data_IF_801685057491
#
_entry.id   IF_801685057491
#
_cell.length_a   1.000
_cell.length_b   1.000
_cell.length_c   1.000
_cell.angle_alpha   90.00
_cell.angle_beta   90.00
_cell.angle_gamma   90.00
#
_symmetry.space_group_name_H-M   'P 1'
#
loop_
_entity.id
_entity.type
_entity.pdbx_description
1 polymer ?
#
# COMPACT_ATOMS: atom_id res chain seq x y z
N UNK A 1 35.25 -79.03 20.85
CA UNK A 1 35.97 -78.74 19.58
C UNK A 1 35.19 -78.47 18.33
N UNK A 2 33.70 -78.42 18.39
CA UNK A 2 32.90 -78.01 17.39
C UNK A 2 31.80 -76.70 17.76
N UNK A 3 32.19 -76.41 19.40
CA UNK A 3 31.65 -75.16 19.41
C UNK A 3 32.79 -74.00 19.16
N UNK A 4 34.15 -74.25 19.88
CA UNK A 4 35.16 -73.15 19.39
C UNK A 4 35.32 -73.26 18.10
N UNK A 5 34.83 -73.98 16.82
CA UNK A 5 34.97 -73.94 15.43
C UNK A 5 33.49 -72.82 14.98
N UNK A 6 32.32 -72.99 15.41
CA UNK A 6 31.63 -72.03 15.39
C UNK A 6 31.66 -70.90 15.68
N UNK A 7 31.74 -70.35 17.16
CA UNK A 7 32.21 -69.16 17.62
C UNK A 7 33.61 -68.32 16.74
N UNK A 8 34.74 -69.05 16.40
CA UNK A 8 35.78 -68.13 15.03
C UNK A 8 35.24 -67.89 13.99
N UNK A 9 34.18 -69.10 13.03
CA UNK A 9 33.30 -68.52 12.01
C UNK A 9 32.43 -67.33 12.27
N UNK A 10 31.88 -67.48 13.64
CA UNK A 10 31.30 -65.77 13.09
C UNK A 10 32.12 -64.91 13.60
N UNK A 11 32.97 -64.71 14.28
CA UNK A 11 33.95 -63.62 14.41
C UNK A 11 34.61 -63.16 13.03
N UNK A 12 34.79 -64.47 12.23
CA UNK A 12 35.23 -63.93 10.72
C UNK A 12 34.89 -63.85 9.86
N UNK A 13 33.18 -63.86 10.09
CA UNK A 13 32.11 -63.07 9.22
C UNK A 13 31.78 -61.46 9.83
N UNK A 14 31.59 -61.49 11.16
CA UNK A 14 31.49 -60.38 11.73
C UNK A 14 32.97 -58.84 11.28
N UNK A 15 34.10 -59.63 11.08
CA UNK A 15 34.93 -59.29 10.59
C UNK A 15 35.18 -58.59 9.16
N UNK A 16 34.72 -60.18 8.61
CA UNK A 16 34.62 -59.78 6.74
C UNK A 16 33.07 -58.65 6.32
N UNK A 17 32.05 -58.61 7.29
CA UNK A 17 31.23 -57.76 6.91
C UNK A 17 31.41 -56.64 7.35
N UNK A 18 32.29 -56.20 8.95
CA UNK A 18 32.86 -54.90 9.07
C UNK A 18 33.77 -54.26 8.21
N UNK A 19 34.53 -55.17 7.07
CA UNK A 19 35.58 -54.58 6.38
C UNK A 19 35.00 -54.22 5.44
N UNK A 20 33.55 -54.36 4.76
CA UNK A 20 32.74 -54.31 3.51
C UNK A 20 31.63 -53.28 3.98
N UNK A 21 31.27 -53.17 5.49
CA UNK A 21 30.37 -51.93 5.37
C UNK A 21 30.88 -50.68 5.99
N UNK A 22 31.94 -51.03 6.50
CA UNK A 22 32.22 -49.90 6.93
C UNK A 22 33.00 -48.66 6.08
N UNK A 23 33.46 -49.21 4.56
CA UNK A 23 33.81 -48.20 3.60
C UNK A 23 32.77 -47.73 2.98
N UNK A 24 31.73 -48.91 2.80
CA UNK A 24 30.36 -47.93 2.05
C UNK A 24 29.78 -47.12 3.24
N UNK A 25 30.02 -47.39 4.59
CA UNK A 25 29.03 -46.41 5.74
C UNK A 25 29.85 -44.94 5.38
N UNK A 26 31.30 -44.98 5.54
CA UNK A 26 32.24 -43.96 5.69
C UNK A 26 31.89 -43.51 4.07
N UNK A 27 32.11 -44.15 2.87
CA UNK A 27 31.42 -43.04 1.86
C UNK A 27 30.44 -42.60 1.48
N UNK A 28 29.19 -43.21 2.20
CA UNK A 28 27.70 -43.00 1.89
C UNK A 28 27.41 -41.25 3.19
N UNK A 29 27.80 -41.71 4.41
CA UNK A 29 28.04 -40.58 5.30
C UNK A 29 28.69 -39.09 4.88
N UNK A 30 30.61 -39.33 4.14
CA UNK A 30 31.17 -38.64 3.89
C UNK A 30 30.34 -37.76 2.44
N UNK A 31 29.15 -38.13 1.83
CA UNK A 31 29.28 -37.65 0.54
C UNK A 31 27.50 -36.88 1.12
N UNK A 32 26.75 -37.06 1.77
CA UNK A 32 25.92 -36.34 2.72
C UNK A 32 26.67 -35.73 3.46
N UNK A 33 27.32 -35.45 4.40
CA UNK A 33 28.10 -34.06 5.21
C UNK A 33 29.08 -33.04 4.26
N UNK A 34 29.31 -33.68 2.92
CA UNK A 34 29.51 -32.69 1.98
C UNK A 34 28.96 -32.07 1.27
N UNK A 35 27.64 -32.39 1.24
CA UNK A 35 26.73 -31.98 0.60
C UNK A 35 26.55 -30.73 1.61
N UNK A 36 25.90 -31.20 2.54
CA UNK A 36 25.46 -30.26 3.87
C UNK A 36 26.26 -28.83 3.65
N UNK A 37 27.01 -29.31 4.02
CA UNK A 37 28.65 -28.14 4.05
C UNK A 37 28.69 -27.56 2.86
N UNK A 38 28.33 -28.09 1.58
CA UNK A 38 28.35 -26.90 0.47
C UNK A 38 26.89 -26.23 0.52
N UNK A 39 26.12 -27.30 0.58
CA UNK A 39 24.82 -25.93 0.92
C UNK A 39 24.90 -24.81 1.97
N UNK A 40 25.41 -24.91 3.21
CA UNK A 40 25.43 -24.05 3.95
C UNK A 40 26.95 -22.95 4.04
N UNK A 41 27.94 -23.26 2.87
CA UNK A 41 29.31 -22.24 2.38
C UNK A 41 28.21 -21.71 1.49
N UNK A 42 27.87 -22.33 0.59
CA UNK A 42 27.05 -21.15 -0.58
C UNK A 42 26.14 -20.41 0.00
N UNK A 43 25.51 -20.65 0.77
CA UNK A 43 24.32 -19.85 1.63
C UNK A 43 25.10 -18.76 2.32
N UNK A 44 26.04 -19.32 3.29
CA UNK A 44 26.78 -18.00 3.99
C UNK A 44 27.67 -17.26 2.94
N UNK A 45 28.07 -17.79 1.90
CA UNK A 45 28.20 -16.43 0.49
C UNK A 45 27.57 -15.86 0.10
N UNK A 46 26.26 -16.07 0.29
CA UNK A 46 25.00 -15.30 -0.45
C UNK A 46 24.94 -14.13 0.79
N UNK A 47 24.49 -14.80 2.44
CA UNK A 47 24.30 -14.04 3.17
C UNK A 47 25.08 -12.64 3.79
N UNK A 48 26.73 -12.83 2.97
CA UNK A 48 27.43 -11.63 3.43
C UNK A 48 27.37 -10.79 2.37
N UNK A 49 27.24 -10.99 0.82
CA UNK A 49 26.49 -9.76 0.04
C UNK A 49 25.40 -9.07 0.14
N UNK A 50 24.32 -9.50 0.98
CA UNK A 50 23.06 -9.12 1.65
C UNK A 50 23.33 -8.23 2.64
N UNK A 51 24.15 -8.53 3.54
CA UNK A 51 23.69 -8.18 5.38
C UNK A 51 24.16 -6.56 5.02
N UNK A 52 23.89 -5.82 5.94
CA UNK A 52 23.86 -4.27 5.52
C UNK A 52 24.29 -3.47 7.10
N UNK A 53 23.58 -4.51 8.16
CA UNK A 53 24.00 -4.26 9.40
C UNK A 53 24.94 -4.56 10.13
N UNK A 54 25.62 -3.63 11.08
CA UNK A 54 27.07 -4.37 11.98
C UNK A 54 26.81 -5.17 12.44
N UNK A 55 25.78 -5.62 13.27
CA UNK A 55 25.22 -7.12 13.94
C UNK A 55 25.15 -8.21 13.09
N UNK A 56 24.47 -8.01 11.96
CA UNK A 56 24.34 -9.44 10.54
C UNK A 56 26.01 -9.70 10.67
N UNK A 57 26.88 -8.95 10.06
CA UNK A 57 28.32 -8.53 9.90
C UNK A 57 29.04 -9.54 10.88
N UNK A 58 29.03 -8.99 12.27
CA UNK A 58 28.96 -9.76 13.47
C UNK A 58 28.92 -11.23 13.52
N UNK A 59 27.74 -11.52 13.35
CA UNK A 59 27.02 -13.04 13.26
C UNK A 59 27.37 -13.96 12.11
N UNK A 60 27.95 -13.15 10.73
CA UNK A 60 28.20 -14.00 9.42
C UNK A 60 29.88 -14.42 9.63
N UNK A 61 30.24 -13.15 10.30
CA UNK A 61 31.80 -13.60 10.56
C UNK A 61 31.99 -14.57 11.82
N UNK A 62 31.35 -14.48 12.63
CA UNK A 62 31.12 -16.03 13.81
C UNK A 62 30.91 -17.21 12.96
N UNK A 63 30.25 -17.06 12.10
CA UNK A 63 30.10 -18.55 11.14
C UNK A 63 31.67 -18.77 10.35
N UNK A 64 32.61 -17.44 10.07
CA UNK A 64 33.67 -17.46 9.32
C UNK A 64 34.50 -18.61 10.07
N UNK A 65 34.65 -18.58 11.24
CA UNK A 65 35.55 -18.78 12.62
C UNK A 65 35.45 -20.14 12.54
N UNK A 66 34.28 -20.83 12.61
CA UNK A 66 34.29 -22.11 12.13
C UNK A 66 35.15 -22.78 11.00
N UNK A 67 35.47 -22.36 9.90
CA UNK A 67 35.49 -22.77 8.47
C UNK A 67 36.65 -23.80 8.72
N UNK A 68 37.48 -23.38 9.54
CA UNK A 68 38.82 -23.96 10.15
C UNK A 68 38.84 -25.56 10.71
N UNK A 69 37.54 -25.45 11.55
CA UNK A 69 37.18 -26.38 12.23
C UNK A 69 36.35 -27.39 11.37
N UNK A 70 35.40 -27.09 10.49
CA UNK A 70 34.67 -27.80 9.09
C UNK A 70 35.68 -28.70 8.59
N UNK A 71 36.59 -27.94 8.45
CA UNK A 71 38.12 -29.06 7.02
C UNK A 71 38.62 -29.35 7.60
N UNK A 72 39.10 -29.43 9.46
CA UNK A 72 39.53 -30.65 10.26
C UNK A 72 38.53 -31.35 10.18
N UNK A 73 37.33 -31.65 10.32
CA UNK A 73 36.22 -32.15 10.98
C UNK A 73 36.19 -33.31 9.57
N UNK A 74 36.19 -32.40 8.69
CA UNK A 74 35.92 -33.64 7.30
C UNK A 74 36.96 -34.26 7.18
N UNK A 75 38.51 -33.69 7.51
CA UNK A 75 39.46 -34.49 7.08
C UNK A 75 39.89 -35.84 8.12
N UNK A 76 39.19 -35.21 9.46
CA UNK A 76 39.05 -36.57 10.58
C UNK A 76 37.80 -37.53 10.47
N UNK A 77 37.24 -37.36 9.31
CA UNK A 77 36.26 -38.10 9.40
C UNK A 77 35.12 -38.21 10.48
N UNK A 78 35.14 -36.69 11.08
CA UNK A 78 34.36 -36.72 12.65
C UNK A 78 32.94 -36.23 11.77
N UNK A 79 32.10 -36.78 10.85
CA UNK A 79 30.68 -36.50 10.38
C UNK A 79 29.50 -36.02 10.93
N UNK A 80 29.76 -36.42 12.08
CA UNK A 80 28.47 -35.78 13.51
C UNK A 80 29.15 -34.43 13.90
N UNK A 81 30.18 -33.91 13.77
CA UNK A 81 30.81 -32.56 14.25
C UNK A 81 30.91 -31.88 13.04
N UNK A 82 31.14 -32.54 11.97
CA UNK A 82 30.62 -31.35 11.26
C UNK A 82 29.66 -31.82 10.22
N UNK A 83 28.54 -32.59 10.69
CA UNK A 83 27.08 -32.40 10.34
C UNK A 83 26.33 -30.47 11.30
N UNK A 84 26.80 -31.21 12.62
CA UNK A 84 25.76 -29.67 13.64
C UNK A 84 26.74 -28.39 13.66
N UNK A 85 28.32 -28.11 12.89
CA UNK A 85 29.00 -26.86 13.02
C UNK A 85 28.19 -26.01 11.67
N UNK A 86 28.12 -27.53 10.13
CA UNK A 86 27.62 -27.07 9.17
C UNK A 86 26.19 -26.39 9.12
N UNK A 87 25.13 -27.03 9.87
CA UNK A 87 24.23 -26.82 10.54
C UNK A 87 23.70 -24.84 11.32
N UNK A 88 25.08 -24.91 11.99
CA UNK A 88 24.87 -23.87 12.73
C UNK A 88 25.17 -22.44 12.02
N UNK A 89 26.51 -22.55 11.00
CA UNK A 89 26.97 -21.52 10.31
C UNK A 89 25.31 -21.69 8.41
N UNK A 90 24.78 -22.58 8.57
CA UNK A 90 23.41 -22.53 8.01
C UNK A 90 22.89 -22.17 8.69
N UNK A 91 22.09 -22.06 9.66
CA UNK A 91 21.69 -21.33 10.37
C UNK A 91 21.50 -19.53 10.44
N UNK A 92 22.98 -19.25 10.64
CA UNK A 92 22.93 -18.19 10.66
C UNK A 92 22.89 -17.16 9.53
N UNK A 93 23.55 -18.30 8.61
CA UNK A 93 23.24 -17.65 6.90
C UNK A 93 21.66 -17.53 6.68
N UNK A 94 21.26 -18.50 7.04
CA UNK A 94 19.09 -18.40 6.83
C UNK A 94 19.33 -17.26 7.46
N UNK A 95 19.31 -17.26 8.69
CA UNK A 95 18.71 -16.17 9.43
C UNK A 95 18.23 -14.78 8.88
N UNK A 96 19.96 -14.28 7.86
CA UNK A 96 20.31 -13.12 7.57
C UNK A 96 19.07 -13.35 6.11
N UNK A 97 19.27 -14.28 5.52
CA UNK A 97 18.30 -14.58 4.18
C UNK A 97 17.17 -14.44 4.38
N UNK A 98 16.48 -14.98 5.22
CA UNK A 98 14.79 -14.87 6.04
C UNK A 98 14.67 -13.38 6.28
N UNK A 99 15.38 -12.73 6.96
CA UNK A 99 15.19 -11.41 7.86
C UNK A 99 15.06 -10.70 6.55
N UNK A 100 15.70 -10.61 5.26
CA UNK A 100 15.93 -9.98 4.23
C UNK A 100 15.25 -10.67 2.93
N UNK A 101 14.47 -11.84 3.18
CA UNK A 101 13.35 -12.50 2.13
C UNK A 101 11.71 -11.65 2.81
N UNK A 102 11.91 -11.67 4.20
CA UNK A 102 10.68 -10.83 4.43
C UNK A 102 10.86 -8.87 4.51
N UNK A 103 12.00 -8.72 4.06
CA UNK A 103 12.16 -7.18 4.05
C UNK A 103 12.06 -7.12 2.35
N UNK A 104 11.95 -8.41 1.54
CA UNK A 104 11.47 -8.25 0.19
C UNK A 104 10.03 -8.51 -0.02
N UNK A 105 9.12 -8.52 1.03
CA UNK A 105 7.73 -8.58 0.80
C UNK A 105 7.32 -6.97 0.85
N UNK A 106 7.07 -6.60 -0.59
CA UNK A 106 6.65 -4.93 -0.38
C UNK A 106 5.08 -5.29 0.74
N UNK A 107 5.22 -4.52 1.45
CA UNK A 107 4.02 -3.86 2.60
C UNK A 107 3.11 -2.99 1.88
N UNK A 108 3.20 -2.50 0.40
CA UNK A 108 2.61 -1.39 -0.52
C UNK A 108 1.98 -1.91 -1.40
N UNK A 109 1.03 -1.46 -1.94
CA UNK A 109 0.85 -1.64 -3.24
C UNK A 109 -0.22 -0.67 -4.01
N UNK A 110 -0.10 -0.57 -5.38
CA UNK A 110 -0.94 0.33 -6.23
C UNK A 110 -2.44 -0.23 -5.76
N UNK A 111 -3.32 0.84 -5.08
CA UNK A 111 -4.47 0.40 -5.00
C UNK A 111 -5.94 0.77 -6.23
N UNK A 112 -5.79 2.38 -6.44
CA UNK A 112 -5.72 2.86 -7.97
C UNK A 112 -5.00 3.52 -8.48
N UNK A 113 -5.00 3.29 -10.25
CA UNK A 113 -4.59 4.34 -10.76
C UNK A 113 -4.96 4.89 -11.85
N UNK A 114 -4.98 6.21 -12.11
CA UNK A 114 -5.86 7.22 -13.30
C UNK A 114 -4.74 7.78 -13.97
N UNK A 115 -4.93 7.78 -15.44
CA UNK A 115 -3.91 8.31 -15.98
C UNK A 115 -2.21 7.67 -15.97
N UNK A 116 -1.08 8.13 -16.59
CA UNK A 116 0.41 7.87 -16.94
C UNK A 116 0.96 8.22 -16.10
N UNK A 117 1.96 7.38 -15.27
CA UNK A 117 2.81 7.06 -14.12
C UNK A 117 4.86 7.09 -14.85
N UNK A 118 5.21 7.62 -14.76
CA UNK A 118 6.26 7.39 -14.87
C UNK A 118 7.22 6.52 -13.66
N UNK A 119 7.31 5.20 -13.69
CA UNK A 119 8.02 4.52 -12.63
C UNK A 119 9.11 3.98 -12.59
N UNK A 120 10.27 4.18 -11.83
CA UNK A 120 11.57 3.70 -11.66
C UNK A 120 11.55 2.38 -10.67
N UNK A 121 11.84 1.56 -10.98
CA UNK A 121 12.01 0.09 -9.90
C UNK A 121 13.12 0.09 -9.18
N UNK A 122 13.58 0.29 -8.29
CA UNK A 122 14.71 0.68 -7.49
C UNK A 122 15.50 1.83 -8.25
N UNK A 123 14.51 3.28 -8.69
CA UNK A 123 15.38 4.25 -9.31
C UNK A 123 15.83 3.84 -10.48
N UNK A 124 15.75 3.03 -10.97
CA UNK A 124 16.32 3.17 -12.85
C UNK A 124 15.97 2.12 -13.69
N UNK A 125 14.92 1.41 -12.99
CA UNK A 125 14.23 0.47 -14.31
C UNK A 125 12.83 1.01 -14.53
N UNK A 126 12.76 1.45 -16.00
CA UNK A 126 11.66 1.70 -16.21
C UNK A 126 11.09 0.48 -16.71
N UNK A 127 9.22 0.67 -15.57
CA UNK A 127 8.35 -0.05 -15.28
C UNK A 127 6.75 0.30 -15.96
N UNK A 128 6.51 -0.46 -16.85
CA UNK A 128 5.06 -0.29 -17.37
C UNK A 128 3.66 -0.42 -15.75
N UNK A 129 3.47 1.11 -15.35
CA UNK A 129 2.48 0.02 -14.19
C UNK A 129 1.05 -0.43 -14.00
N UNK A 130 1.06 -1.00 -13.40
CA UNK A 130 -0.48 -1.56 -13.64
C UNK A 130 -1.61 -1.34 -12.16
N UNK A 131 -2.42 -1.58 -12.10
CA UNK A 131 -3.09 -2.07 -10.29
C UNK A 131 -2.62 -2.87 -10.08
N UNK A 132 -2.37 -2.94 -8.72
CA UNK A 132 -2.14 -3.97 -7.82
C UNK A 132 -0.43 -4.61 -7.99
N UNK A 133 0.46 -3.40 -8.65
CA UNK A 133 1.59 -3.46 -8.68
C UNK A 133 1.79 -3.44 -7.24
N UNK A 134 3.10 -4.25 -6.96
CA UNK A 134 3.69 -4.32 -5.32
C UNK A 134 4.85 -2.69 -5.65
N UNK A 135 5.22 -1.97 -4.74
CA UNK A 135 5.78 -0.98 -4.63
C UNK A 135 7.24 -1.39 -3.42
N UNK A 136 8.45 -0.80 -3.59
CA UNK A 136 9.55 -1.41 -2.97
C UNK A 136 10.26 -0.25 -2.90
N UNK A 137 11.18 -0.38 -1.47
CA UNK A 137 12.07 0.43 -1.26
C UNK A 137 12.84 0.91 -2.26
N UNK A 138 13.14 2.33 -2.77
CA UNK A 138 14.23 2.66 -3.70
C UNK A 138 13.20 3.04 -5.39
N UNK A 139 11.64 2.66 -5.17
CA UNK A 139 10.82 2.73 -6.20
C UNK A 139 10.65 4.57 -6.31
N UNK A 140 10.35 4.90 -7.35
CA UNK A 140 10.28 6.13 -7.51
C UNK A 140 9.14 6.54 -9.01
N UNK A 141 8.23 7.51 -8.39
CA UNK A 141 6.29 7.14 -8.75
C UNK A 141 6.56 9.08 -9.26
N UNK A 142 6.73 8.81 -10.32
CA UNK A 142 6.58 10.16 -11.10
C UNK A 142 5.21 10.51 -11.84
N UNK A 143 4.08 11.13 -11.37
CA UNK A 143 2.68 11.52 -12.28
C UNK A 143 2.86 12.59 -13.09
N UNK A 144 2.07 12.05 -14.26
CA UNK A 144 1.53 12.63 -15.35
C UNK A 144 0.95 13.25 -15.13
N UNK A 145 0.76 14.46 -16.21
CA UNK A 145 -0.78 15.19 -16.31
C UNK A 145 -1.65 14.70 -16.50
N UNK A 146 -2.92 14.87 -15.43
CA UNK A 146 -4.09 14.29 -15.80
C UNK A 146 -3.97 12.92 -14.97
N UNK A 147 -2.92 12.33 -13.79
CA UNK A 147 -2.44 11.46 -13.36
C UNK A 147 -2.63 11.63 -11.96
N UNK A 148 -3.64 10.54 -11.51
CA UNK A 148 -3.13 10.04 -9.69
C UNK A 148 -3.44 8.51 -9.31
N UNK A 149 -2.72 8.61 -8.52
CA UNK A 149 -2.42 7.26 -7.56
C UNK A 149 -2.71 7.34 -6.30
N UNK A 150 -3.25 6.12 -5.75
CA UNK A 150 -3.67 5.39 -4.54
C UNK A 150 -3.04 4.55 -4.37
N UNK A 151 -2.01 4.33 -3.07
CA UNK A 151 -1.14 3.28 -2.64
C UNK A 151 -1.60 3.04 -1.56
N UNK A 152 -1.39 1.70 -1.27
CA UNK A 152 -2.33 0.86 0.46
C UNK A 152 -1.35 0.33 0.68
N UNK A 153 -1.14 0.34 2.23
CA UNK A 153 0.10 -0.36 2.98
C UNK A 153 -0.13 -1.56 3.56
N UNK A 154 0.40 -2.59 3.88
CA UNK A 154 -0.21 -3.59 4.54
C UNK A 154 -1.02 -3.32 5.76
N UNK A 155 -0.56 -2.36 6.69
CA UNK A 155 -1.42 -2.05 7.89
C UNK A 155 -3.00 -1.45 7.63
N UNK A 156 -3.19 -1.56 6.41
CA UNK A 156 -4.49 -0.75 5.90
C UNK A 156 -4.29 0.64 5.21
N UNK A 157 -3.12 1.52 5.84
CA UNK A 157 -2.73 2.91 5.67
C UNK A 157 -3.05 3.42 3.98
N UNK A 158 -3.23 5.02 3.75
CA UNK A 158 -3.26 4.98 1.97
C UNK A 158 -2.84 6.13 2.59
N UNK A 159 -2.07 6.55 0.76
CA UNK A 159 -1.67 7.61 0.01
C UNK A 159 -1.91 8.08 -0.90
N UNK A 160 -1.83 9.01 -1.40
CA UNK A 160 -2.75 9.20 -2.73
C UNK A 160 -1.93 10.96 -3.15
N UNK A 161 -1.65 10.70 -4.28
CA UNK A 161 -0.91 11.00 -5.39
C UNK A 161 -1.28 11.80 -6.43
N UNK A 162 -1.49 13.32 -6.55
CA UNK A 162 -1.73 13.81 -7.93
C UNK A 162 -0.84 14.35 -8.51
N UNK A 163 -0.71 15.04 -9.85
CA UNK A 163 0.27 15.52 -10.70
C UNK A 163 -0.08 16.83 -9.91
N UNK A 164 1.28 17.76 -9.76
CA UNK A 164 2.57 17.11 -10.28
C UNK A 164 3.61 16.57 -9.84
N UNK A 165 2.94 15.68 -8.25
CA UNK A 165 3.88 14.93 -8.06
C UNK A 165 4.79 13.72 -7.98
N UNK A 166 5.62 13.84 -7.29
CA UNK A 166 7.31 13.15 -7.55
C UNK A 166 7.59 12.26 -6.25
N UNK A 167 7.41 11.25 -5.80
CA UNK A 167 7.41 10.71 -4.65
C UNK A 167 8.25 9.28 -5.14
N UNK A 168 9.03 9.00 -4.07
CA UNK A 168 10.43 8.21 -3.80
C UNK A 168 10.11 7.80 -2.35
N UNK A 169 9.97 5.81 -2.53
CA UNK A 169 9.87 5.10 -1.03
C UNK A 169 11.33 4.99 -0.87
N UNK A 170 12.07 5.51 -0.25
CA UNK A 170 12.95 5.63 0.42
C UNK A 170 12.74 4.38 1.58
N UNK A 171 12.16 3.80 1.97
CA UNK A 171 12.06 2.34 2.69
C UNK A 171 10.77 2.14 3.06
N UNK A 172 10.17 0.63 2.76
CA UNK A 172 9.00 -0.10 3.01
C UNK A 172 10.12 -1.32 3.85
N UNK A 173 9.88 -1.29 5.13
CA UNK A 173 9.72 -2.42 5.75
C UNK A 173 8.97 -2.67 6.78
N UNK A 174 8.40 -4.32 7.00
CA UNK A 174 7.76 -5.43 7.43
C UNK A 174 8.59 -5.88 8.65
N UNK A 175 8.20 -6.30 9.43
CA UNK A 175 8.51 -6.90 10.30
C UNK A 175 7.44 -7.99 10.87
N UNK A 176 7.43 -9.16 10.54
CA UNK A 176 5.92 -10.29 10.69
C UNK A 176 6.07 -10.57 12.17
N UNK A 177 7.22 -10.39 13.22
CA UNK A 177 7.47 -10.89 14.00
C UNK A 177 6.98 -10.01 15.22
N UNK A 178 7.46 -9.04 15.33
CA UNK A 178 7.19 -7.68 16.02
C UNK A 178 5.91 -6.83 15.08
N UNK A 179 5.36 -7.49 14.27
CA UNK A 179 4.07 -6.62 13.30
C UNK A 179 4.39 -5.07 13.40
N UNK A 180 5.64 -4.45 13.23
CA UNK A 180 5.59 -3.22 12.84
C UNK A 180 6.40 -3.05 10.98
N UNK A 181 5.19 -1.75 11.09
CA UNK A 181 5.18 -1.33 9.52
C UNK A 181 6.17 0.34 9.92
N UNK A 182 7.14 0.05 9.06
CA UNK A 182 8.33 1.60 8.96
C UNK A 182 8.56 1.81 7.65
N UNK A 183 7.74 2.79 7.53
CA UNK A 183 7.71 3.44 5.77
C UNK A 183 8.32 4.59 5.59
N UNK A 184 9.78 5.41 5.22
CA UNK A 184 10.32 6.32 4.64
C UNK A 184 9.56 6.49 2.89
N UNK A 185 9.03 7.87 3.24
CA UNK A 185 8.91 8.61 1.75
C UNK A 185 9.40 9.75 1.64
N UNK A 186 10.16 10.01 0.36
CA UNK A 186 10.26 11.85 0.17
C UNK A 186 9.39 12.21 -1.02
N UNK A 187 9.16 13.27 -0.60
CA UNK A 187 8.33 14.14 -1.56
C UNK A 187 9.19 15.03 -2.37
N UNK A 188 9.23 14.99 -3.84
CA UNK A 188 10.47 15.83 -4.20
C UNK A 188 9.62 16.84 -4.82
N UNK A 189 8.31 16.97 -5.11
CA UNK A 189 7.32 18.12 -5.86
C UNK A 189 6.11 17.27 -5.71
N UNK A 190 4.93 18.60 -5.84
CA UNK A 190 3.87 18.49 -5.77
C UNK A 190 3.14 18.21 -4.07
N UNK A 191 1.80 17.54 -4.44
CA UNK A 191 1.41 17.38 -2.89
C UNK A 191 0.93 15.91 -3.01
N UNK A 192 1.04 15.83 -1.53
CA UNK A 192 0.39 13.99 -0.86
C UNK A 192 -0.33 14.03 -0.17
N UNK A 193 -1.50 13.51 0.16
CA UNK A 193 -2.51 13.23 1.06
C UNK A 193 -2.44 11.78 1.56
N UNK A 194 -2.24 12.30 3.23
CA UNK A 194 -2.18 10.80 3.67
C UNK A 194 -3.17 10.39 4.60
N UNK A 195 -3.56 9.02 5.12
CA UNK A 195 -4.21 8.45 5.89
C UNK A 195 -3.79 7.66 6.64
N UNK A 196 -3.87 7.66 7.77
CA UNK A 196 -2.80 6.33 8.54
C UNK A 196 -4.20 5.45 9.08
N UNK A 197 -4.13 4.11 9.12
CA UNK A 197 -5.30 3.29 9.59
C UNK A 197 -5.52 3.74 11.66
N UNK A 198 -6.81 3.41 11.59
CA UNK A 198 -7.46 3.92 13.08
C UNK A 198 -7.17 2.85 13.39
N UNK A 199 -7.32 1.38 12.58
CA UNK A 199 -7.08 0.10 13.63
C UNK A 199 -6.42 -0.44 12.75
N UNK A 200 -5.86 -1.17 13.22
CA UNK A 200 -4.62 -2.52 12.06
C UNK A 200 -3.59 -3.04 13.31
N UNK A 201 -3.83 -4.52 13.00
CA UNK A 201 -2.60 -5.00 13.59
C UNK A 201 -1.05 -5.05 13.36
N UNK A 202 -0.64 -3.69 12.82
CA UNK A 202 0.62 -3.18 12.92
C UNK A 202 0.66 -2.19 13.72
N UNK A 203 2.18 -1.89 14.05
CA UNK A 203 2.54 -0.44 14.61
C UNK A 203 3.29 0.22 13.63
N UNK A 204 2.40 0.96 13.05
CA UNK A 204 2.80 1.59 11.90
C UNK A 204 3.63 2.88 12.62
N UNK A 205 4.86 3.03 11.91
CA UNK A 205 5.50 4.64 11.33
C UNK A 205 5.98 5.09 10.56
N UNK A 206 5.35 6.04 9.99
CA UNK A 206 5.70 7.04 8.74
C UNK A 206 5.99 8.37 8.91
N UNK A 207 7.45 8.08 8.03
CA UNK A 207 8.50 9.34 7.78
C UNK A 207 7.64 9.65 6.43
N UNK A 208 7.74 11.31 6.44
CA UNK A 208 7.45 12.23 5.27
C UNK A 208 8.48 12.80 4.73
N UNK A 209 9.49 13.18 4.18
CA UNK A 209 10.21 14.23 3.86
C UNK A 209 9.63 14.92 3.02
N UNK A 210 9.94 16.05 3.14
CA UNK A 210 9.27 17.06 2.29
C UNK A 210 10.27 18.53 2.41
N UNK A 211 11.16 18.82 1.29
CA UNK A 211 12.16 19.85 1.29
C UNK A 211 12.92 19.76 2.17
N UNK A 212 13.26 20.35 3.47
CA UNK A 212 13.61 20.73 4.79
C UNK A 212 12.82 20.25 6.25
N UNK A 213 11.56 20.03 5.77
CA UNK A 213 10.98 19.04 6.46
C UNK A 213 10.47 17.38 6.75
N UNK A 214 10.46 17.07 7.76
CA UNK A 214 9.97 15.63 8.04
C UNK A 214 9.28 15.42 8.68
N UNK A 215 7.96 14.79 8.34
CA UNK A 215 6.87 14.96 9.09
C UNK A 215 6.70 13.05 9.73
N UNK A 216 6.57 13.52 10.86
CA UNK A 216 6.56 11.90 11.42
C UNK A 216 4.91 12.02 11.45
N UNK A 217 4.22 10.58 11.56
CA UNK A 217 2.55 9.69 11.81
C UNK A 217 2.64 8.74 12.30
N UNK A 218 1.36 8.27 12.85
CA UNK A 218 1.53 6.92 12.72
C UNK A 218 -0.53 6.65 13.06
N UNK A 219 -0.73 5.62 13.59
CA UNK A 219 -2.58 5.26 13.77
C UNK A 219 -3.02 6.52 13.88
N UNK A 220 -4.48 6.62 13.27
CA UNK A 220 -5.01 7.82 13.72
C UNK A 220 -5.03 9.18 12.90
N UNK A 221 -3.48 9.49 11.75
CA UNK A 221 -3.66 10.87 11.59
C UNK A 221 -4.13 10.22 10.36
N UNK A 222 -4.90 11.32 9.71
CA UNK A 222 -4.97 12.43 8.34
C UNK A 222 -4.48 13.32 8.33
N UNK A 223 -3.68 13.90 6.92
CA UNK A 223 -3.19 14.88 7.10
C UNK A 223 -3.28 15.07 4.91
N UNK A 224 -2.35 16.36 4.78
CA UNK A 224 -2.03 16.66 3.61
C UNK A 224 -0.94 17.66 3.92
N UNK A 225 0.48 17.28 2.72
CA UNK A 225 1.14 18.16 2.92
C UNK A 225 1.78 18.36 0.89
N UNK A 226 2.69 19.31 0.95
CA UNK A 226 2.83 19.77 -0.21
C UNK A 226 4.08 21.01 -0.12
N UNK A 227 4.65 20.83 -1.33
CA UNK A 227 6.09 21.73 -1.73
C UNK A 227 5.47 22.21 -2.70
N UNK A 228 5.74 23.83 -2.76
CA UNK A 228 5.16 24.54 -3.96
C UNK A 228 7.10 25.12 -4.10
N UNK A 229 7.44 24.35 -5.17
CA UNK A 229 8.94 24.52 -5.62
C UNK A 229 8.95 26.18 -6.47
N UNK A 230 8.06 26.53 -7.03
CA UNK A 230 7.91 27.75 -7.26
C UNK A 230 8.38 29.42 -6.25
N UNK A 231 7.78 29.21 -5.31
CA UNK A 231 8.19 29.83 -4.35
C UNK A 231 8.46 29.03 -2.92
N UNK A 232 9.22 28.10 -3.11
CA UNK A 232 10.10 27.43 -2.10
C UNK A 232 9.10 27.38 -0.61
N UNK A 233 8.29 27.11 -0.59
CA UNK A 233 6.80 26.98 0.68
C UNK A 233 6.57 25.35 0.65
N UNK A 234 6.93 25.18 1.73
CA UNK A 234 5.85 23.25 2.14
C UNK A 234 5.26 24.17 3.80
N UNK A 235 3.77 23.53 3.18
CA UNK A 235 2.69 23.73 3.72
C UNK A 235 2.27 21.82 4.44
N UNK A 236 2.01 22.04 5.49
CA UNK A 236 1.65 20.67 5.87
C UNK A 236 0.60 20.64 6.83
N UNK A 237 -1.14 19.85 6.92
CA UNK A 237 -1.79 20.30 7.01
C UNK A 237 -2.36 18.90 7.93
N UNK A 238 -2.68 19.02 9.36
CA UNK A 238 -3.66 17.68 10.17
C UNK A 238 -4.50 18.38 10.21
N UNK A 239 -5.20 16.85 9.62
CA UNK A 239 -6.89 17.19 9.59
C UNK A 239 -7.60 16.38 10.55
N UNK A 240 -6.95 15.18 10.72
CA UNK A 240 -7.14 14.34 12.47
C UNK A 240 -5.81 13.69 12.46
N UNK A 241 -5.78 13.13 13.80
CA UNK A 241 -4.99 12.61 14.78
C UNK A 241 -3.90 13.47 15.37
N UNK A 242 -2.91 13.37 14.91
CA UNK A 242 -1.43 14.20 15.60
C UNK A 242 -0.28 13.85 14.72
N UNK A 243 0.37 15.13 14.25
CA UNK A 243 1.36 15.41 13.02
C UNK A 243 2.73 15.72 14.26
N UNK A 244 4.15 15.03 13.95
CA UNK A 244 4.92 15.49 14.10
C UNK A 244 6.02 16.11 13.33
N UNK A 245 6.04 17.72 13.17
CA UNK A 245 6.77 17.91 12.10
C UNK A 245 8.17 18.40 13.04
N UNK A 246 9.54 17.52 12.02
CA UNK A 246 10.24 18.32 12.56
C UNK A 246 11.01 18.99 11.24
N UNK A 247 12.62 19.66 11.58
CA UNK A 247 12.83 21.00 10.61
C UNK A 247 12.03 22.03 10.64
N UNK A 248 12.49 23.30 10.65
CA UNK A 248 12.42 24.37 10.73
C UNK A 248 12.97 25.06 11.43
N UNK A 249 12.59 25.77 12.26
CA UNK A 249 13.24 26.43 13.10
C UNK A 249 13.06 25.75 14.78
N UNK A 250 11.88 24.86 15.07
CA UNK A 250 11.91 23.94 16.03
C UNK A 250 10.66 22.88 15.65
N UNK A 251 10.80 21.63 16.42
CA UNK A 251 10.11 20.36 16.11
C UNK A 251 8.79 21.02 16.71
N UNK A 252 7.65 20.74 15.69
CA UNK A 252 6.31 21.06 16.07
C UNK A 252 5.27 19.77 16.10
N UNK A 253 4.83 19.48 16.81
CA UNK A 253 3.50 18.70 17.01
C UNK A 253 2.47 19.74 16.42
N UNK A 254 1.56 19.07 15.64
CA UNK A 254 0.54 19.70 14.73
C UNK A 254 -0.77 18.70 15.24
N UNK A 255 -1.92 19.75 15.65
CA UNK A 255 -3.18 19.05 16.30
C UNK A 255 -4.13 18.99 15.36
N UNK A 256 -5.16 18.44 14.92
CA UNK A 256 -6.23 18.50 14.17
C UNK A 256 -6.77 20.15 13.80
N UNK A 257 -7.25 19.89 12.66
CA UNK A 257 -7.60 21.83 12.07
C UNK A 257 -6.39 22.59 11.88
N UNK A 258 -5.20 21.97 12.12
CA UNK A 258 -4.10 22.77 12.66
C UNK A 258 -2.96 22.79 10.75
N UNK A 259 -2.75 24.05 10.08
CA UNK A 259 -1.69 23.84 9.43
C UNK A 259 0.07 24.47 9.22
N UNK A 260 0.90 23.78 9.45
CA UNK A 260 2.34 24.79 9.36
C UNK A 260 2.44 25.29 7.57
N UNK A 261 2.93 26.59 7.36
CA UNK A 261 3.28 26.90 6.41
C UNK A 261 4.59 27.71 6.40
N UNK A 262 5.52 26.85 5.90
CA UNK A 262 6.93 27.41 6.38
C UNK A 262 7.69 27.61 5.16
N UNK A 263 8.88 28.55 4.63
CA UNK A 263 10.05 28.84 3.81
C UNK A 263 10.95 27.80 4.25
N UNK A 264 11.17 27.21 2.95
CA UNK A 264 12.53 26.38 2.74
C UNK A 264 13.59 27.35 2.72
N UNK A 265 13.50 28.32 2.50
CA UNK A 265 15.07 29.16 2.59
C UNK A 265 15.06 30.13 3.71
N UNK A 266 14.65 30.73 4.29
CA UNK A 266 14.33 31.49 5.81
C UNK A 266 14.27 30.90 6.85
N UNK A 267 13.45 29.65 6.64
CA UNK A 267 12.98 28.79 7.53
C UNK A 267 11.65 29.41 8.16
N UNK A 268 11.37 30.80 8.02
CA UNK A 268 10.42 31.43 8.79
C UNK A 268 9.13 30.42 8.69
N UNK A 269 8.00 30.16 9.84
CA UNK A 269 7.36 29.30 10.08
C UNK A 269 5.86 30.51 10.45
N UNK A 270 4.74 30.19 10.25
CA UNK A 270 3.54 30.18 10.48
C UNK A 270 2.52 28.97 10.57
N UNK A 271 1.69 29.02 11.37
CA UNK A 271 0.45 28.31 11.37
C UNK A 271 -0.73 28.66 11.26
N UNK A 272 -1.31 28.64 11.11
CA UNK A 272 -2.77 28.55 10.74
C UNK A 272 -4.14 27.76 11.23
N UNK A 273 -5.38 28.44 11.52
CA UNK A 273 -6.36 26.94 11.76
C UNK A 273 -7.29 26.77 10.54
N UNK A 274 -7.59 25.45 10.35
CA UNK A 274 -8.14 25.33 9.14
C UNK A 274 -9.33 25.25 9.14
N UNK A 275 -10.63 25.32 8.00
CA UNK A 275 -11.91 25.72 8.55
C UNK A 275 -12.46 24.32 8.59
N UNK A 276 -13.59 23.99 9.13
CA UNK A 276 -14.36 22.79 9.31
C UNK A 276 -14.85 22.29 7.92
N UNK A 277 -15.10 20.93 7.62
CA UNK A 277 -15.37 20.31 6.59
C UNK A 277 -17.09 21.26 6.47
N UNK A 278 -17.16 21.33 5.15
CA UNK A 278 -18.63 21.57 4.46
C UNK A 278 -19.49 20.27 3.87
N UNK A 279 -20.66 20.77 4.99
CA UNK A 279 -21.62 19.66 4.21
C UNK A 279 -22.26 19.77 2.28
N UNK A 280 -21.80 18.61 1.98
CA UNK A 280 -22.13 18.98 0.62
C UNK A 280 -23.40 18.73 0.34
N UNK A 281 -24.35 19.07 -0.03
CA UNK A 281 -26.20 19.13 -0.02
C UNK A 281 -26.11 18.68 -1.47
N UNK A 282 -26.40 19.35 -2.25
CA UNK A 282 -27.08 19.04 -3.97
C UNK A 282 -25.62 19.04 -5.25
N UNK A 283 -25.78 17.91 -6.13
CA UNK A 283 -26.74 16.84 -6.13
C UNK A 283 -26.52 15.86 -4.59
N UNK A 284 -27.74 15.20 -4.49
CA UNK A 284 -27.66 14.32 -3.20
C UNK A 284 -26.34 13.17 -3.57
N UNK A 285 -25.77 12.43 -2.67
CA UNK A 285 -25.34 11.37 -3.21
C UNK A 285 -26.00 9.77 -3.81
N UNK A 286 -25.60 9.71 -5.16
CA UNK A 286 -25.85 8.40 -6.19
C UNK A 286 -27.45 9.27 -6.54
N UNK A 287 -27.35 10.77 -6.88
CA UNK A 287 -28.62 11.00 -7.74
C UNK A 287 -28.65 10.71 -9.03
N UNK A 288 -29.00 10.19 -9.73
CA UNK A 288 -29.47 10.12 -11.01
C UNK A 288 -30.20 11.25 -11.70
N UNK A 289 -29.82 11.69 -12.82
CA UNK A 289 -30.30 13.07 -14.05
C UNK A 289 -30.74 12.96 -15.05
N UNK A 290 -31.45 13.01 -15.39
CA UNK A 290 -32.46 12.70 -17.41
C UNK A 290 -31.67 14.14 -18.19
N UNK A 291 -31.17 14.05 -19.26
CA UNK A 291 -30.42 14.62 -19.99
C UNK A 291 -31.77 14.88 -21.42
N UNK A 292 -32.02 15.17 -22.18
CA UNK A 292 -32.57 15.15 -23.68
C UNK A 292 -31.61 15.38 -24.69
N UNK A 293 -30.12 15.83 -23.97
CA UNK A 293 -29.38 16.23 -24.54
C UNK A 293 -27.48 15.93 -24.91
N UNK A 294 -26.78 15.98 -25.61
CA UNK A 294 -25.64 16.17 -24.77
C UNK A 294 -25.11 16.08 -23.65
N UNK A 295 -25.46 16.64 -22.69
CA UNK A 295 -25.42 16.71 -21.20
C UNK A 295 -26.14 17.62 -20.49
N UNK A 296 -26.16 18.43 -19.40
CA UNK A 296 -27.11 18.90 -18.86
C UNK A 296 -26.59 20.24 -17.69
N UNK A 297 -27.13 21.24 -17.51
CA UNK A 297 -26.64 22.00 -16.12
C UNK A 297 -27.04 21.56 -14.54
N UNK A 298 -26.33 21.11 -14.35
CA UNK A 298 -26.34 20.54 -12.42
C UNK A 298 -25.75 21.41 -11.77
N UNK A 299 -26.72 22.47 -10.47
CA UNK A 299 -26.54 22.65 -9.66
C UNK A 299 -25.82 22.18 -8.09
N UNK A 300 -24.72 22.17 -7.72
CA UNK A 300 -23.99 21.89 -6.96
C UNK A 300 -24.08 22.99 -5.84
N UNK A 301 -24.47 22.27 -4.19
CA UNK A 301 -25.01 23.38 -3.16
C UNK A 301 -24.12 22.61 -1.80
N UNK A 302 -23.43 23.25 -1.20
CA UNK A 302 -22.94 23.13 0.31
C UNK A 302 -23.40 24.12 1.16
N UNK A 303 -23.34 23.48 2.23
CA UNK A 303 -23.79 24.39 3.55
C UNK A 303 -22.61 25.53 3.57
N UNK A 304 -22.40 26.74 4.51
CA UNK A 304 -22.14 28.07 4.42
C UNK A 304 -21.52 27.60 5.90
N UNK A 305 -19.53 27.55 5.62
CA UNK A 305 -18.93 27.72 6.55
C UNK A 305 -18.20 28.92 7.64
N UNK A 306 -18.36 28.94 8.56
CA UNK A 306 -18.47 30.22 9.49
C UNK A 306 -17.09 30.53 8.88
N UNK A 307 -16.30 31.54 8.94
CA UNK A 307 -15.18 32.17 8.64
C UNK A 307 -14.15 31.26 7.19
N UNK A 308 -15.17 31.03 6.57
CA UNK A 308 -14.84 30.46 5.41
C UNK A 308 -14.45 31.76 4.44
N UNK A 309 -12.98 31.94 3.96
CA UNK A 309 -12.74 33.14 2.91
C UNK A 309 -13.25 32.95 1.53
N UNK A 310 -13.55 31.43 1.37
CA UNK A 310 -13.81 30.92 -0.06
C UNK A 310 -14.21 29.53 0.19
N UNK A 311 -13.91 28.59 -1.32
CA UNK A 311 -13.73 27.17 -1.26
C UNK A 311 -13.67 27.17 -2.45
N UNK A 312 -12.70 25.37 -2.30
CA UNK A 312 -12.42 24.89 -2.99
C UNK A 312 -13.43 23.53 -3.61
N UNK A 313 -13.83 23.90 -4.83
CA UNK A 313 -14.28 22.90 -5.50
C UNK A 313 -14.01 22.16 -6.69
N UNK A 314 -14.03 20.86 -6.43
CA UNK A 314 -13.63 19.55 -7.96
C UNK A 314 -14.82 18.70 -8.21
N UNK A 315 -14.99 19.13 -9.23
CA UNK A 315 -15.73 17.90 -10.18
C UNK A 315 -14.75 16.73 -11.07
N UNK A 316 -14.93 15.54 -11.32
CA UNK A 316 -14.08 14.64 -12.29
C UNK A 316 -15.02 13.99 -12.56
N UNK A 317 -14.21 12.36 -12.68
CA UNK A 317 -14.69 11.06 -13.57
C UNK A 317 -14.53 10.18 -13.09
N UNK A 318 -13.24 10.93 -11.95
CA UNK A 318 -13.11 9.62 -11.48
C UNK A 318 -12.25 9.93 -9.93
N UNK A 319 -12.75 9.01 -8.77
CA UNK A 319 -12.85 9.01 -7.78
C UNK A 319 -11.14 9.77 -6.78
N UNK A 320 -10.09 9.72 -7.67
CA UNK A 320 -8.82 9.96 -7.18
C UNK A 320 -8.77 12.06 -7.62
N UNK A 321 -9.80 12.44 -8.12
CA UNK A 321 -9.73 13.66 -9.06
C UNK A 321 -8.29 13.85 -9.71
N UNK A 322 -8.02 12.96 -10.31
CA UNK A 322 -6.74 12.93 -11.37
C UNK A 322 -6.69 14.08 -12.24
N UNK A 323 -7.75 13.67 -13.03
CA UNK A 323 -7.57 15.16 -13.83
C UNK A 323 -9.38 15.88 -13.95
N UNK A 324 -9.70 17.06 -13.05
CA UNK A 324 -10.67 17.69 -12.55
C UNK A 324 -11.66 18.42 -14.02
N UNK A 325 -12.74 17.66 -14.41
CA UNK A 325 -13.66 18.17 -15.34
C UNK A 325 -13.53 20.30 -14.96
N UNK A 326 -14.12 20.18 -13.96
CA UNK A 326 -14.20 21.66 -13.24
C UNK A 326 -13.42 21.72 -11.56
N UNK A 327 -12.41 22.66 -11.54
CA UNK A 327 -11.54 23.30 -10.95
C UNK A 327 -11.91 24.34 -10.14
N UNK A 328 -12.49 24.74 -8.83
CA UNK A 328 -12.57 26.31 -8.63
C UNK A 328 -11.51 26.70 -7.30
N UNK A 329 -10.99 27.24 -7.08
CA UNK A 329 -10.11 28.03 -6.02
C UNK A 329 -10.86 29.18 -5.52
N UNK A 330 -10.68 29.57 -4.18
CA UNK A 330 -11.32 31.34 -3.41
C UNK A 330 -12.69 31.51 -4.27
N UNK A 331 -13.60 30.18 -4.35
CA UNK A 331 -15.02 30.65 -4.58
C UNK A 331 -15.76 30.93 -3.44
N UNK A 332 -16.67 32.34 -3.98
CA UNK A 332 -17.34 32.99 -2.27
C UNK A 332 -18.82 32.29 -2.18
N UNK A 333 -19.35 31.99 -3.19
CA UNK A 333 -20.69 30.97 -3.02
C UNK A 333 -20.74 30.12 -2.26
N UNK A 334 -21.90 29.85 -2.16
CA UNK A 334 -22.11 28.17 -1.76
C UNK A 334 -23.41 27.77 -2.74
N UNK A 335 -23.19 28.08 -3.85
CA UNK A 335 -24.06 27.34 -5.02
C UNK A 335 -23.37 27.38 -6.18
N UNK A 336 -23.37 26.37 -6.92
CA UNK A 336 -22.45 26.39 -8.57
C UNK A 336 -23.02 26.05 -9.67
N UNK A 337 -23.77 26.17 -10.46
CA UNK A 337 -24.51 25.45 -11.42
C UNK A 337 -23.27 25.56 -12.95
N UNK A 338 -23.04 24.05 -13.26
CA UNK A 338 -22.31 23.68 -14.26
C UNK A 338 -22.50 22.83 -15.02
N UNK A 339 -22.64 23.14 -16.50
CA UNK A 339 -22.20 22.16 -17.53
C UNK A 339 -21.71 21.18 -17.76
N UNK A 340 -22.61 19.86 -17.72
CA UNK A 340 -22.06 18.37 -18.14
C UNK A 340 -21.76 17.96 -19.03
N UNK A 341 -20.39 17.59 -19.22
CA UNK A 341 -19.81 17.17 -20.61
C UNK A 341 -20.44 16.47 -21.45
N UNK A 342 -21.52 15.36 -20.55
CA UNK A 342 -21.93 14.29 -21.02
C UNK A 342 -22.73 13.42 -20.48
N UNK A 343 -23.12 12.11 -20.98
CA UNK A 343 -23.98 11.27 -20.19
C UNK A 343 -22.53 10.67 -19.48
N UNK A 344 -22.81 10.14 -18.21
CA UNK A 344 -21.98 9.49 -17.13
C UNK A 344 -21.70 9.27 -16.07
N UNK A 345 -20.67 8.90 -15.23
CA UNK A 345 -20.71 9.35 -13.83
C UNK A 345 -19.79 10.13 -13.38
N UNK A 346 -20.15 11.51 -12.38
CA UNK A 346 -19.45 12.25 -11.60
C UNK A 346 -19.16 12.15 -10.45
N UNK A 347 -17.94 12.61 -10.01
CA UNK A 347 -17.90 12.66 -8.35
C UNK A 347 -17.24 14.30 -8.52
N UNK A 348 -17.85 14.83 -7.50
CA UNK A 348 -17.72 16.34 -7.13
C UNK A 348 -17.10 16.26 -5.24
N UNK A 349 -16.95 17.10 -4.64
CA UNK A 349 -16.50 17.58 -3.43
C UNK A 349 -16.14 18.75 -3.05
N UNK A 350 -16.08 19.46 -1.80
CA UNK A 350 -15.94 20.81 -1.90
C UNK A 350 -14.90 21.04 -0.03
N UNK A 351 -14.22 22.05 -0.15
CA UNK A 351 -13.68 22.40 0.97
C UNK A 351 -13.59 23.98 1.11
N UNK A 352 -13.47 24.18 2.44
CA UNK A 352 -13.45 25.56 2.94
C UNK A 352 -11.69 25.90 2.83
N UNK A 353 -11.73 27.24 2.35
CA UNK A 353 -11.15 28.02 2.81
C UNK A 353 -10.77 29.04 3.77
N UNK A 354 -9.72 29.13 4.34
CA UNK A 354 -9.51 29.95 5.70
C UNK A 354 -8.65 31.38 4.85
N UNK A 355 -9.30 32.87 5.49
CA UNK A 355 -8.25 33.67 4.96
C UNK A 355 -7.03 33.97 4.59
N UNK A 356 -6.17 33.25 4.99
CA UNK A 356 -4.88 32.87 4.46
C UNK A 356 -4.66 31.98 3.06
N UNK A 357 -6.08 31.35 2.72
CA UNK A 357 -6.24 30.24 1.58
C UNK A 357 -5.96 29.13 2.05
N UNK A 358 -5.41 28.92 3.07
CA UNK A 358 -5.47 27.32 3.72
C UNK A 358 -6.93 26.38 3.45
N UNK A 359 -6.53 25.79 2.74
CA UNK A 359 -7.29 24.57 2.55
C UNK A 359 -7.96 23.69 3.83
N UNK A 360 -9.04 23.44 4.52
CA UNK A 360 -9.71 22.56 5.46
C UNK A 360 -9.95 21.01 4.37
N UNK A 361 -10.60 20.28 5.29
CA UNK A 361 -10.91 18.80 4.92
C UNK A 361 -11.82 18.84 3.67
N UNK A 362 -11.75 17.86 2.68
CA UNK A 362 -13.05 18.10 2.13
C UNK A 362 -14.19 17.62 1.97
N UNK A 363 -15.18 17.50 1.86
CA UNK A 363 -16.13 16.53 2.39
C UNK A 363 -16.36 14.85 1.62
N UNK A 364 -17.22 14.41 2.00
CA UNK A 364 -17.23 13.15 1.76
C UNK A 364 -17.60 13.01 0.08
N UNK A 365 -16.95 12.28 -0.97
CA UNK A 365 -16.43 12.30 -2.22
C UNK A 365 -18.16 11.84 -2.01
N UNK A 366 -18.85 12.95 -3.31
CA UNK A 366 -20.40 12.93 -3.93
C UNK A 366 -20.36 12.25 -4.88
N UNK A 367 -21.06 11.47 -5.60
CA UNK A 367 -21.64 10.95 -6.75
C UNK A 367 -23.15 11.28 -7.26
N UNK A 368 -23.11 11.26 -8.77
CA UNK A 368 -24.06 11.26 -9.43
C UNK A 368 -23.96 11.14 -11.03
N UNK A 369 -24.75 10.60 -11.45
CA UNK A 369 -24.96 9.74 -12.86
C UNK A 369 -25.62 10.52 -14.10
N UNK A 370 -25.45 11.03 -15.03
CA UNK A 370 -26.30 11.59 -15.90
C UNK A 370 -26.34 10.63 -17.16
N UNK A 371 -27.76 10.58 -17.62
CA UNK A 371 -28.12 9.23 -18.31
C UNK A 371 -29.51 10.25 -19.08
N UNK A 372 -29.37 9.58 -20.53
CA UNK A 372 -30.05 10.11 -21.75
C UNK A 372 -31.44 9.28 -20.87
N UNK A 373 -32.56 11.12 -21.46
CA UNK A 373 -33.87 10.48 -21.62
C UNK A 373 -34.03 9.50 -22.40
N UNK A 374 -34.96 8.51 -21.82
CA UNK A 374 -35.43 7.04 -22.39
C UNK A 374 -36.49 7.50 -23.50
N UNK A 375 -36.56 7.64 -24.83
CA UNK A 375 -37.46 7.86 -25.27
C UNK A 375 -38.37 6.23 -25.68
N UNK A 376 -39.47 6.47 -25.18
CA UNK A 376 -40.35 5.06 -24.35
C UNK A 376 -40.59 4.10 -25.80
N UNK A 377 -39.57 3.14 -25.99
CA UNK A 377 -40.17 1.63 -26.37
C UNK A 377 -39.82 0.37 -25.73
N UNK A 378 -41.04 -0.13 -24.80
CA UNK A 378 -40.62 -1.27 -24.15
C UNK A 378 -39.50 -2.29 -24.31
N UNK A 379 -38.74 -2.48 -24.28
CA UNK A 379 -38.28 -4.37 -23.47
C UNK A 379 -37.50 -3.45 -22.48
N UNK A 380 -38.60 -3.79 -20.89
CA UNK A 380 -37.87 -3.38 -19.44
C UNK A 380 -37.35 -4.51 -19.47
N UNK A 381 -35.65 -4.47 -19.55
CA UNK A 381 -34.25 -5.50 -19.55
C UNK A 381 -34.83 -5.84 -18.03
N UNK A 382 -34.74 -7.54 -17.93
CA UNK A 382 -35.41 -7.93 -16.40
C UNK A 382 -33.84 -9.11 -16.29
N UNK A 383 -33.10 -8.56 -16.88
CA UNK A 383 -31.38 -9.18 -17.06
C UNK A 383 -30.54 -8.94 -16.14
N UNK A 384 -30.32 -9.57 -14.59
CA UNK A 384 -29.46 -9.02 -13.65
C UNK A 384 -27.66 -8.75 -14.81
N UNK A 385 -27.08 -7.79 -14.49
CA UNK A 385 -26.01 -7.32 -14.67
C UNK A 385 -24.68 -8.19 -14.57
N UNK A 386 -24.21 -9.25 -14.88
CA UNK A 386 -23.06 -10.18 -14.62
C UNK A 386 -22.49 -9.91 -13.90
N UNK A 387 -22.01 -10.18 -12.53
CA UNK A 387 -20.84 -9.68 -11.33
C UNK A 387 -19.87 -10.72 -11.30
N UNK A 388 -18.67 -10.52 -11.46
CA UNK A 388 -17.37 -11.36 -10.81
C UNK A 388 -16.69 -10.50 -10.04
N UNK A 389 -15.94 -11.65 -9.15
CA UNK A 389 -14.69 -10.73 -8.12
C UNK A 389 -13.23 -11.79 -8.25
N UNK A 390 -12.66 -10.93 -8.18
CA UNK A 390 -11.18 -11.22 -8.14
C UNK A 390 -11.08 -11.54 -6.47
N UNK A 391 -10.10 -12.17 -6.60
CA UNK A 391 -9.73 -12.83 -4.72
C UNK A 391 -9.49 -11.48 -3.88
N UNK A 392 -10.60 -11.46 -2.87
CA UNK A 392 -10.49 -9.93 -2.35
C UNK A 392 -9.16 -10.07 -1.19
N UNK A 393 -8.21 -8.57 -1.63
CA UNK A 393 -7.09 -8.69 -0.63
C UNK A 393 -7.24 -8.36 0.54
N UNK A 394 -6.76 -8.39 1.58
CA UNK A 394 -7.08 -7.39 3.03
C UNK A 394 -5.63 -7.17 3.07
N UNK A 395 -5.63 -5.75 4.02
CA UNK A 395 -4.32 -5.00 4.73
C UNK A 395 -4.89 -4.42 5.68
N UNK A 396 -4.41 -5.16 6.72
CA UNK A 396 -5.03 -4.62 7.89
C UNK A 396 -6.56 -4.76 8.28
N UNK A 397 -6.98 -3.70 8.31
CA UNK A 397 -8.91 -3.68 8.26
C UNK A 397 -9.13 -3.16 6.82
N UNK A 398 -8.06 -2.82 5.33
CA UNK A 398 -9.31 -2.50 4.15
C UNK A 398 -8.72 -3.62 3.58
N UNK A 399 -10.10 -3.94 2.72
CA UNK A 399 -10.22 -5.04 1.79
C UNK A 399 -10.30 -3.94 0.19
N UNK A 400 -9.42 -4.72 -0.81
CA UNK A 400 -9.16 -4.23 -1.91
C UNK A 400 -10.17 -5.25 -2.70
N UNK A 401 -11.13 -4.85 -3.08
CA UNK A 401 -12.75 -5.39 -3.83
C UNK A 401 -12.66 -4.90 -5.27
N UNK A 402 -12.08 -6.01 -6.32
CA UNK A 402 -12.20 -6.30 -7.57
C UNK A 402 -12.99 -7.05 -8.28
N UNK A 403 -13.14 -6.61 -9.59
CA UNK A 403 -14.45 -7.51 -10.32
C UNK A 403 -14.71 -7.03 -11.70
N UNK A 404 -15.34 -7.30 -12.39
CA UNK A 404 -15.68 -7.51 -13.45
C UNK A 404 -17.67 -6.77 -13.35
N UNK A 405 -17.75 -6.32 -13.89
CA UNK A 405 -19.46 -6.35 -14.61
C UNK A 405 -19.98 -5.83 -16.08
N UNK A 406 -20.95 -5.73 -15.95
CA UNK A 406 -21.46 -5.00 -17.74
C UNK A 406 -20.97 -3.65 -17.21
N UNK A 407 -20.32 -2.96 -18.41
CA UNK A 407 -20.48 -1.32 -18.81
C UNK A 407 -21.14 -0.75 -18.36
N UNK A 408 -20.63 0.45 -17.47
CA UNK A 408 -21.86 1.51 -17.02
C UNK A 408 -22.85 0.83 -16.02
N UNK A 409 -22.81 -0.21 -15.34
CA UNK A 409 -23.64 -0.73 -13.78
C UNK A 409 -22.86 0.11 -13.14
N UNK A 410 -23.74 0.31 -12.26
CA UNK A 410 -23.48 0.61 -10.61
C UNK A 410 -23.01 -0.44 -9.65
N UNK A 411 -21.68 -0.17 -9.41
CA UNK A 411 -21.01 -1.40 -8.52
C UNK A 411 -20.90 -0.73 -6.87
N UNK A 412 -21.69 -0.84 -5.82
CA UNK A 412 -21.10 -0.77 -4.46
C UNK A 412 -20.44 -2.00 -3.79
N UNK A 413 -20.14 -1.87 -3.21
CA UNK A 413 -19.30 -2.84 -1.95
C UNK A 413 -19.07 -2.17 -0.62
N UNK A 414 -20.10 -2.66 0.41
CA UNK A 414 -20.46 -2.75 1.43
C UNK A 414 -21.04 -1.07 1.36
N UNK A 415 -22.01 -0.75 0.99
CA UNK A 415 -22.22 0.65 0.68
C UNK A 415 -21.29 1.96 -0.06
N UNK A 416 -19.86 1.32 -0.37
CA UNK A 416 -19.14 2.77 -0.62
C UNK A 416 -19.08 2.07 -2.27
N UNK A 417 -19.14 2.65 -3.35
CA UNK A 417 -19.07 2.78 -4.32
C UNK A 417 -17.63 2.19 -5.28
N UNK A 418 -17.38 1.40 -6.06
CA UNK A 418 -16.49 1.23 -6.60
C UNK A 418 -16.82 2.33 -7.97
N UNK A 419 -15.89 2.74 -8.45
CA UNK A 419 -15.41 2.85 -10.24
C UNK A 419 -15.21 1.81 -11.05
N UNK A 420 -16.70 1.91 -12.14
CA UNK A 420 -16.56 0.60 -13.06
C UNK A 420 -16.26 1.66 -14.75
N UNK A 421 -14.89 0.83 -15.33
CA UNK A 421 -14.68 1.33 -16.34
C UNK A 421 -15.41 0.74 -17.42
N UNK A 422 -15.08 1.81 -18.76
CA UNK A 422 -15.79 1.28 -19.71
C UNK A 422 -15.52 -0.35 -20.24
N UNK A 423 -14.68 -0.77 -19.95
CA UNK A 423 -14.48 -2.44 -19.97
C UNK A 423 -14.77 -3.21 -18.67
N UNK A 424 -16.21 -2.66 -18.00
CA UNK A 424 -16.63 -3.06 -17.33
C UNK A 424 -16.02 -3.64 -16.07
N UNK A 425 -14.50 -3.38 -15.87
CA UNK A 425 -13.83 -3.71 -14.61
C UNK A 425 -14.23 -2.85 -13.59
N UNK A 426 -13.82 -3.06 -12.45
CA UNK A 426 -14.00 -2.78 -11.32
C UNK A 426 -13.16 -2.52 -9.97
N UNK A 427 -12.58 -1.28 -9.21
CA UNK A 427 -12.04 -1.81 -8.13
C UNK A 427 -12.71 -0.85 -6.74
N UNK A 428 -12.78 -1.22 -5.97
CA UNK A 428 -13.20 -0.64 -4.27
C UNK A 428 -12.32 -1.27 -2.99
N UNK A 429 -12.29 0.05 -2.39
CA UNK A 429 -11.15 -0.14 -0.94
C UNK A 429 -12.04 0.34 0.14
N UNK A 430 -12.58 -0.71 0.75
CA UNK A 430 -13.70 -0.43 1.85
C UNK A 430 -12.51 -1.19 3.42
N UNK A 431 -12.89 0.03 4.54
CA UNK A 431 -12.37 -0.21 5.40
C UNK A 431 -13.38 -1.28 6.03
N UNK A 432 -12.87 -1.96 7.38
CA UNK A 432 -13.43 -3.15 7.83
C UNK A 432 -13.43 -2.66 9.28
N UNK A 433 -13.98 -2.61 10.22
CA UNK A 433 -14.51 -1.94 11.27
C UNK A 433 -14.25 -3.53 12.74
N UNK A 434 -14.20 -4.59 12.16
CA UNK A 434 -15.01 -5.62 13.18
C UNK A 434 -13.74 -7.05 13.20
N UNK A 435 -13.77 -7.15 14.34
CA UNK A 435 -12.19 -8.39 14.07
C UNK A 435 -13.00 -9.45 14.09
N UNK A 436 -12.39 -10.53 13.04
CA UNK A 436 -12.97 -12.15 12.94
C UNK A 436 -13.47 -11.80 11.49
N UNK A 437 -14.70 -12.57 11.43
CA UNK A 437 -15.62 -12.50 10.15
C UNK A 437 -16.31 -11.73 9.90
N UNK A 438 -15.96 -11.11 8.69
CA UNK A 438 -16.54 -9.81 7.93
C UNK A 438 -17.20 -9.88 6.92
N UNK A 439 -18.69 -9.35 6.58
CA UNK A 439 -19.02 -9.54 5.35
C UNK A 439 -18.92 -8.92 4.56
N UNK A 440 -18.71 -8.74 3.24
CA UNK A 440 -18.53 -7.85 1.84
C UNK A 440 -19.51 -8.48 1.05
N UNK A 441 -20.52 -7.38 1.15
CA UNK A 441 -21.74 -7.35 -0.33
C UNK A 441 -21.71 -6.61 -1.38
N UNK A 442 -21.39 -6.58 -2.20
CA UNK A 442 -20.75 -6.29 -3.88
C UNK A 442 -21.97 -6.84 -4.64
N UNK A 443 -22.57 -4.92 -4.93
CA UNK A 443 -23.80 -4.85 -5.45
C UNK A 443 -23.58 -4.17 -6.52
N UNK A 444 -24.02 -5.17 -8.24
CA UNK A 444 -23.91 -4.60 -9.43
C UNK A 444 -25.22 -4.31 -9.53
N UNK A 445 -25.51 -3.28 -10.34
CA UNK A 445 -26.95 -2.54 -10.81
C UNK A 445 -27.09 -1.85 -11.78
N UNK A 446 -27.92 -2.51 -13.01
CA UNK A 446 -28.01 -1.42 -14.41
C UNK A 446 -28.57 -0.80 -14.21
N UNK A 447 -28.78 0.13 -15.72
CA UNK A 447 -29.09 1.50 -15.94
C UNK A 447 -31.13 1.06 -16.05
N UNK A 448 -31.48 -0.05 -15.60
CA UNK A 448 -32.85 -0.56 -15.52
C UNK A 448 -32.96 -1.08 -13.86
N UNK A 449 -32.13 -0.72 -13.19
CA UNK A 449 -32.53 -1.23 -11.86
C UNK A 449 -32.67 -2.83 -11.50
N UNK A 450 -31.63 -3.43 -12.28
CA UNK A 450 -32.03 -4.77 -12.29
C UNK A 450 -30.32 -4.90 -11.30
N UNK A 451 -30.33 -6.00 -10.60
CA UNK A 451 -29.34 -6.49 -9.72
C UNK A 451 -28.81 -7.45 -9.38
N UNK A 452 -27.70 -7.73 -9.15
CA UNK A 452 -26.76 -8.95 -8.64
C UNK A 452 -26.21 -8.50 -7.52
N UNK A 453 -26.44 -9.27 -6.66
CA UNK A 453 -25.55 -9.33 -5.32
C UNK A 453 -24.84 -10.55 -5.23
N UNK A 454 -23.76 -10.10 -4.71
CA UNK A 454 -22.23 -11.23 -4.39
C UNK A 454 -22.04 -10.72 -2.84
N UNK A 455 -21.75 -11.63 -2.08
CA UNK A 455 -21.44 -12.24 -0.65
C UNK A 455 -20.08 -12.96 -0.60
N UNK A 456 -19.61 -12.31 -0.18
CA UNK A 456 -17.81 -12.48 0.49
C UNK A 456 -17.65 -12.45 1.61
N UNK A 457 -16.94 -13.71 2.28
CA UNK A 457 -16.85 -13.31 3.96
C UNK A 457 -15.14 -13.42 3.90
N UNK A 458 -14.67 -12.31 4.31
CA UNK A 458 -13.53 -11.94 4.65
C UNK A 458 -12.80 -12.18 6.23
N UNK A 459 -11.74 -12.84 6.84
CA UNK A 459 -11.35 -12.64 7.92
C UNK A 459 -10.20 -11.54 8.45
N UNK A 460 -10.54 -10.88 9.31
CA UNK A 460 -9.25 -10.00 9.51
C UNK A 460 -8.93 -10.10 11.30
N UNK A 461 -8.02 -9.81 11.60
CA UNK A 461 -7.82 -10.20 12.99
C UNK A 461 -7.32 -8.34 13.43
N UNK A 462 -8.08 -8.14 14.24
CA UNK A 462 -7.72 -6.41 14.95
C UNK A 462 -7.05 -7.47 16.25
N UNK A 463 -5.89 -6.67 16.46
CA UNK A 463 -4.98 -7.32 17.60
C UNK A 463 -4.79 -6.04 18.59
#
# INVERSE_FOLDING_TARGET
MKVIKTSAMVIILLVLVSMIAYPVYVHVMRKQSEKKLFESLALLQKAFVVARLDEEKAKLNKALDHLDALKEDLDNYEFAKLDKLSGEVFDAANSIMEARKSAVMSGAHIAQLVGQVDYLEGGTRVVQVESSMKIRSGDVMTMKKGSGCEIIFIDGSTVTLRYPATLVFSQIEEDKVTHSLNVSMELKNGGISFTASKITDYQPKFELVIGKARVLYSLNAMGRAGLDSSVLTTTIACLEGNLMVEGGERDRKLSPQQVLRFSQHTMAEKTYLLPPMPLAEEPPNFKTIETSGKGGNVQFRWSKVYNAAGYAFELANNTVFASCIERRSGYSGTSLTLPIPGKGTYFWRVAALNEANEQGRFSDIREFKVVGTRQHELLVDQTPPPLTLEPIRIFGTTAIVRGKTEPHARVTVNNQLAEVKEDGTFSSIITLYQSGKNRIEVISRDASDNETILEKWVFIKIY
#
